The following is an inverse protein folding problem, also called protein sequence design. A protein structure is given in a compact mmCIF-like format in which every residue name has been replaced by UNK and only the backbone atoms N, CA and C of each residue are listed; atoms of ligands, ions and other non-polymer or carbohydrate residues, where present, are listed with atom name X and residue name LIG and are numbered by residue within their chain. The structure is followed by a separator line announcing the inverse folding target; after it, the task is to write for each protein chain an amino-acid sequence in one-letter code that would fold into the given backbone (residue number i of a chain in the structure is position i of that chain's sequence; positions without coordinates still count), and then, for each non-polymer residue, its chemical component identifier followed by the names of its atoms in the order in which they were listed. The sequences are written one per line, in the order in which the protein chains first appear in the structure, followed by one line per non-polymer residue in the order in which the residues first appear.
data_IF_536055939933
#
_entry.id   IF_536055939933
#
_cell.length_a   1.000
_cell.length_b   1.000
_cell.length_c   1.000
_cell.angle_alpha   90.00
_cell.angle_beta   90.00
_cell.angle_gamma   90.00
#
_symmetry.space_group_name_H-M   'P 1'
#
loop_
_entity.id
_entity.type
_entity.pdbx_description
1 polymer ?
#
# COMPACT_ATOMS: atom_id res chain seq x y z
N UNK A 1 -30.36 -15.06 17.94
CA UNK A 1 -29.26 -14.53 17.66
C UNK A 1 -29.20 -14.74 15.91
N UNK A 2 -29.23 -13.75 15.25
CA UNK A 2 -28.94 -14.21 13.47
C UNK A 2 -27.50 -14.59 13.46
N UNK A 3 -27.48 -16.38 12.91
CA UNK A 3 -26.01 -16.75 12.44
C UNK A 3 -25.21 -15.67 11.94
N UNK A 4 -24.07 -15.23 12.76
CA UNK A 4 -23.33 -14.29 11.81
C UNK A 4 -23.05 -14.86 10.25
N UNK A 5 -23.68 -14.25 9.53
CA UNK A 5 -23.24 -14.85 7.73
C UNK A 5 -21.61 -15.01 7.49
N UNK A 6 -21.24 -15.50 7.05
CA UNK A 6 -19.99 -15.70 6.30
C UNK A 6 -19.68 -15.01 5.14
N UNK A 7 -18.74 -13.99 5.03
CA UNK A 7 -18.45 -13.70 3.98
C UNK A 7 -17.04 -13.83 3.40
N UNK A 8 -17.20 -14.29 1.94
CA UNK A 8 -15.54 -14.19 1.44
C UNK A 8 -15.91 -13.30 0.05
N UNK A 9 -14.33 -13.00 -0.10
CA UNK A 9 -14.33 -12.27 -1.38
C UNK A 9 -13.63 -13.33 -2.65
N UNK A 10 -13.62 -13.11 -3.74
CA UNK A 10 -13.38 -13.45 -5.00
C UNK A 10 -12.65 -12.46 -5.51
N UNK A 11 -11.12 -12.45 -5.41
CA UNK A 11 -10.78 -10.95 -5.84
C UNK A 11 -9.88 -10.97 -7.53
N UNK A 12 -10.77 -10.42 -8.49
CA UNK A 12 -10.46 -11.08 -9.85
C UNK A 12 -9.14 -10.58 -10.28
N UNK A 13 -7.77 -10.79 -10.56
CA UNK A 13 -6.47 -10.26 -11.17
C UNK A 13 -5.98 -10.75 -12.18
N UNK A 14 -6.61 -11.89 -13.14
CA UNK A 14 -5.86 -12.96 -13.98
C UNK A 14 -6.01 -12.16 -15.33
N UNK A 15 -6.75 -11.17 -15.70
CA UNK A 15 -6.48 -10.19 -16.94
C UNK A 15 -5.43 -9.16 -17.37
N UNK A 16 -4.53 -9.83 -18.34
CA UNK A 16 -3.42 -8.91 -18.78
C UNK A 16 -3.35 -7.42 -18.48
N UNK A 17 -4.82 -6.81 -18.85
CA UNK A 17 -4.66 -5.17 -18.78
C UNK A 17 -4.23 -4.70 -19.84
N UNK A 18 -4.56 -5.11 -21.27
CA UNK A 18 -3.97 -4.28 -22.45
C UNK A 18 -4.12 -3.08 -22.71
N UNK A 19 -4.93 -2.41 -22.21
CA UNK A 19 -5.57 -1.41 -22.39
C UNK A 19 -5.15 -0.17 -21.23
N UNK A 20 -4.50 -0.54 -20.47
CA UNK A 20 -3.31 0.01 -19.48
C UNK A 20 -1.87 0.74 -19.82
N UNK A 21 -1.72 0.94 -21.10
CA UNK A 21 -0.53 0.87 -21.38
C UNK A 21 0.89 0.13 -21.19
N UNK A 22 2.12 1.02 -21.60
CA UNK A 22 3.00 -0.24 -21.18
C UNK A 22 3.31 -0.28 -19.80
N UNK A 23 3.94 -1.42 -19.42
CA UNK A 23 4.21 -1.14 -17.45
C UNK A 23 3.77 -2.19 -16.82
N UNK A 24 3.37 -3.87 -17.66
CA UNK A 24 3.36 -5.13 -17.19
C UNK A 24 1.82 -4.98 -17.05
N UNK A 25 1.18 -6.21 -16.24
CA UNK A 25 0.06 -6.13 -15.88
C UNK A 25 -0.39 -5.13 -15.09
N UNK A 26 -1.53 -4.48 -15.06
CA UNK A 26 -2.15 -3.36 -14.37
C UNK A 26 -2.30 -3.49 -12.96
N UNK A 27 -2.68 -4.72 -12.41
CA UNK A 27 -2.86 -4.64 -10.99
C UNK A 27 -1.57 -4.77 -10.47
N UNK A 28 -0.45 -5.27 -10.53
CA UNK A 28 0.99 -5.34 -9.98
C UNK A 28 1.93 -4.16 -10.39
N UNK A 29 1.22 -2.89 -10.99
CA UNK A 29 1.57 -1.45 -11.00
C UNK A 29 1.39 -0.85 -9.68
N UNK A 30 2.26 0.28 -9.29
CA UNK A 30 2.33 1.00 -8.05
C UNK A 30 1.31 2.10 -8.45
N UNK A 31 0.39 2.59 -7.43
CA UNK A 31 0.15 3.92 -7.50
C UNK A 31 0.15 4.26 -5.81
N UNK A 32 0.45 5.44 -6.25
CA UNK A 32 1.57 5.81 -4.65
C UNK A 32 2.07 5.37 -3.74
N UNK A 33 3.35 5.03 -4.58
CA UNK A 33 4.01 3.39 -4.44
C UNK A 33 3.57 2.34 -3.54
N UNK A 34 2.58 1.66 -3.84
CA UNK A 34 1.85 0.52 -3.33
C UNK A 34 1.43 0.06 -4.49
N UNK A 35 1.05 -1.60 -4.68
CA UNK A 35 0.84 -2.37 -6.12
C UNK A 35 -0.93 -1.67 -6.24
N UNK A 36 -1.37 -2.19 -6.83
CA UNK A 36 -2.79 -1.61 -7.04
C UNK A 36 -3.78 -3.53 -6.88
N UNK A 37 -3.01 -4.21 -6.72
CA UNK A 37 -3.77 -5.12 -6.14
C UNK A 37 -3.22 -5.17 -4.71
N UNK A 38 -2.37 -4.86 -4.02
CA UNK A 38 -2.54 -4.36 -2.62
C UNK A 38 -3.88 -3.49 -1.75
N UNK A 39 -3.69 -2.27 -2.65
CA UNK A 39 -4.48 -1.54 -2.15
C UNK A 39 -6.13 -2.03 -2.69
N UNK A 40 -6.52 -3.01 -3.55
CA UNK A 40 -7.51 -3.48 -3.69
C UNK A 40 -8.28 -3.96 -3.14
N UNK A 41 -6.89 -5.40 -2.07
CA UNK A 41 -7.15 -6.59 -1.29
C UNK A 41 -7.21 -6.13 -0.08
N UNK A 42 -6.81 -5.08 0.63
CA UNK A 42 -6.36 -4.78 1.65
C UNK A 42 -7.26 -4.70 2.76
N UNK A 43 -8.55 -3.77 2.29
CA UNK A 43 -9.71 -3.51 2.44
C UNK A 43 -10.24 -4.63 2.76
N UNK A 44 -10.55 -5.82 2.34
CA UNK A 44 -11.28 -6.93 2.53
C UNK A 44 -10.30 -8.04 3.55
N UNK A 45 -9.35 -7.65 3.45
CA UNK A 45 -8.30 -8.53 4.32
C UNK A 45 -8.26 -8.27 5.62
N UNK A 46 -8.60 -7.04 5.73
CA UNK A 46 -9.04 -6.31 6.94
C UNK A 46 -10.29 -6.21 7.64
N UNK A 47 -11.64 -6.41 6.71
CA UNK A 47 -12.69 -6.26 7.24
C UNK A 47 -13.33 -7.40 8.20
N UNK A 48 -14.04 -6.75 9.35
CA UNK A 48 -14.08 -7.93 10.22
C UNK A 48 -15.18 -8.87 10.12
N UNK A 49 -16.09 -8.73 9.28
CA UNK A 49 -16.87 -9.71 8.68
C UNK A 49 -16.25 -10.39 7.19
N UNK A 50 -15.41 -10.11 6.71
CA UNK A 50 -14.72 -10.77 5.88
C UNK A 50 -13.51 -11.98 6.26
N UNK A 51 -14.08 -13.35 6.28
CA UNK A 51 -13.31 -14.46 6.61
C UNK A 51 -12.59 -15.19 5.90
N UNK A 52 -12.51 -14.86 4.67
CA UNK A 52 -11.88 -15.49 3.42
C UNK A 52 -11.62 -14.64 1.97
N UNK A 53 -10.40 -14.44 1.25
CA UNK A 53 -10.01 -13.63 0.58
C UNK A 53 -9.47 -14.62 -0.28
N UNK A 54 -10.23 -14.98 -1.84
CA UNK A 54 -9.74 -16.48 -2.41
C UNK A 54 -9.31 -15.04 -3.99
N UNK A 55 -7.67 -14.90 -4.12
CA UNK A 55 -7.18 -14.51 -5.19
C UNK A 55 -7.44 -15.29 -6.41
N UNK A 56 -7.22 -14.73 -7.28
CA UNK A 56 -7.61 -14.99 -8.99
C UNK A 56 -6.66 -14.69 -9.40
N UNK A 57 -5.31 -15.08 -9.94
CA UNK A 57 -4.70 -14.66 -10.81
C UNK A 57 -4.02 -15.75 -11.89
N UNK A 58 -3.34 -14.62 -12.62
CA UNK A 58 -2.66 -15.23 -14.11
C UNK A 58 -1.68 -16.01 -13.63
N UNK A 59 -1.41 -17.83 -13.95
CA UNK A 59 -0.41 -18.28 -14.04
C UNK A 59 0.78 -17.96 -14.03
N UNK A 60 1.13 -17.15 -14.80
CA UNK A 60 2.56 -16.37 -14.93
C UNK A 60 2.61 -15.64 -14.12
N UNK A 61 1.81 -15.05 -13.42
CA UNK A 61 2.17 -13.67 -12.28
C UNK A 61 2.34 -13.85 -10.97
N UNK A 62 2.60 -15.58 -10.48
CA UNK A 62 2.59 -15.91 -9.39
C UNK A 62 3.43 -15.54 -8.47
N UNK A 63 4.34 -15.27 -8.84
CA UNK A 63 5.77 -14.54 -8.22
C UNK A 63 5.89 -12.99 -7.94
N UNK A 64 5.09 -12.20 -9.40
CA UNK A 64 4.97 -11.03 -9.12
C UNK A 64 3.57 -10.98 -7.96
N UNK A 65 2.65 -11.45 -7.81
CA UNK A 65 1.60 -11.54 -7.11
C UNK A 65 2.11 -12.03 -5.90
N UNK A 66 2.89 -12.87 -5.43
CA UNK A 66 3.24 -12.97 -3.74
C UNK A 66 3.73 -11.71 -3.44
N UNK A 67 4.87 -11.49 -3.80
CA UNK A 67 5.79 -9.81 -3.85
C UNK A 67 4.50 -8.77 -3.34
N UNK A 68 3.46 -8.85 -4.65
CA UNK A 68 2.98 -7.04 -4.61
C UNK A 68 1.80 -7.65 -3.14
N UNK A 69 1.07 -8.72 -2.83
CA UNK A 69 0.78 -9.36 -1.58
C UNK A 69 0.97 -9.33 -0.54
N UNK A 70 2.36 -8.99 -0.51
CA UNK A 70 3.11 -9.69 0.88
C UNK A 70 2.61 -9.01 2.29
N UNK A 71 2.43 -9.89 3.40
CA UNK A 71 1.79 -9.63 4.55
C UNK A 71 0.33 -9.23 4.79
N UNK A 72 -0.23 -9.55 3.97
CA UNK A 72 -1.77 -9.90 3.47
C UNK A 72 -2.29 -11.04 3.68
N UNK A 73 -2.98 -11.23 4.77
CA UNK A 73 -4.18 -12.23 5.04
C UNK A 73 -5.31 -13.18 3.84
N UNK A 74 -4.69 -13.56 2.86
CA UNK A 74 -5.42 -14.34 1.84
C UNK A 74 -5.68 -16.28 1.75
N UNK A 75 -6.61 -16.70 1.32
CA UNK A 75 -6.19 -17.98 0.78
C UNK A 75 -5.31 -18.28 -0.10
N UNK A 76 -4.43 -19.18 -0.79
CA UNK A 76 -3.74 -19.47 -1.43
C UNK A 76 -4.53 -19.35 -2.60
N UNK A 77 -3.71 -18.42 -3.99
CA UNK A 77 -4.13 -17.88 -5.33
C UNK A 77 -4.82 -18.77 -6.19
N UNK A 78 -5.89 -18.90 -6.94
CA UNK A 78 -6.41 -19.91 -7.79
C UNK A 78 -5.62 -19.05 -9.50
N UNK A 79 -5.64 -20.14 -9.82
CA UNK A 79 -5.07 -19.66 -11.28
C UNK A 79 -6.76 -19.28 -12.17
N UNK A 80 -6.53 -18.19 -12.66
CA UNK A 80 -7.62 -17.75 -13.65
C UNK A 80 -8.13 -18.34 -14.95
N UNK A 81 -9.23 -18.06 -15.60
CA UNK A 81 -9.28 -18.94 -17.00
C UNK A 81 -9.47 -17.60 -18.60
N UNK A 82 -9.30 -17.71 -19.29
CA UNK A 82 -9.61 -17.49 -20.39
C UNK A 82 -10.12 -15.95 -20.73
N UNK A 83 -11.26 -15.71 -19.73
CA UNK A 83 -12.32 -14.83 -19.15
C UNK A 83 -11.93 -14.04 -18.29
N UNK A 84 -12.79 -13.24 -17.90
CA UNK A 84 -13.18 -12.61 -16.90
C UNK A 84 -14.15 -13.65 -15.97
N UNK A 85 -15.06 -14.05 -16.65
CA UNK A 85 -16.01 -14.99 -16.22
C UNK A 85 -15.57 -16.28 -15.58
N UNK A 86 -14.68 -16.51 -16.84
CA UNK A 86 -14.01 -18.21 -16.21
C UNK A 86 -13.17 -18.02 -15.23
N UNK A 87 -12.54 -17.01 -15.05
CA UNK A 87 -11.42 -16.42 -13.40
C UNK A 87 -12.80 -16.43 -12.49
N UNK A 88 -14.06 -15.85 -12.69
CA UNK A 88 -14.68 -15.51 -11.05
C UNK A 88 -15.20 -16.68 -11.14
N UNK A 89 -15.55 -17.51 -11.96
CA UNK A 89 -15.70 -19.09 -11.64
C UNK A 89 -15.27 -20.04 -10.83
N UNK A 90 -13.37 -19.76 -11.52
CA UNK A 90 -12.40 -20.48 -10.64
C UNK A 90 -12.84 -20.29 -9.26
N UNK A 91 -12.07 -18.72 -8.76
CA UNK A 91 -12.23 -18.23 -7.87
C UNK A 91 -13.35 -19.38 -6.52
N UNK A 92 -14.59 -18.85 -7.29
CA UNK A 92 -16.01 -19.43 -6.58
C UNK A 92 -16.04 -21.09 -6.43
N UNK A 93 -15.35 -21.72 -7.27
CA UNK A 93 -14.98 -23.22 -7.32
C UNK A 93 -13.84 -23.07 -5.91
N UNK A 94 -13.39 -22.74 -5.83
CA UNK A 94 -11.81 -22.47 -4.63
C UNK A 94 -12.78 -22.49 -3.21
N UNK A 95 -13.81 -21.24 -3.42
CA UNK A 95 -14.18 -21.42 -1.92
C UNK A 95 -15.23 -22.39 -1.50
N UNK A 96 -15.73 -23.31 -2.47
CA UNK A 96 -17.05 -24.11 -1.97
C UNK A 96 -16.39 -25.32 -0.86
N UNK A 97 -15.20 -25.47 -0.26
CA UNK A 97 -15.11 -25.98 0.82
C UNK A 97 -15.04 -24.90 2.48
N UNK A 98 -15.11 -23.79 1.55
CA UNK A 98 -15.23 -23.40 2.69
C UNK A 98 -16.75 -22.57 3.24
N UNK A 99 -17.58 -23.13 2.20
CA UNK A 99 -18.82 -22.60 2.31
C UNK A 99 -19.41 -21.18 2.87
N UNK A 100 -18.96 -20.26 2.08
CA UNK A 100 -19.36 -18.96 2.76
C UNK A 100 -20.97 -18.94 2.30
N UNK A 101 -22.01 -18.00 3.25
CA UNK A 101 -22.72 -17.49 3.02
C UNK A 101 -22.99 -16.62 1.94
N UNK A 102 -21.94 -15.67 1.66
CA UNK A 102 -21.86 -14.44 0.90
C UNK A 102 -20.61 -14.28 0.29
N UNK A 103 -20.56 -14.27 -1.53
CA UNK A 103 -19.73 -13.64 -1.68
C UNK A 103 -19.42 -12.68 -2.32
N UNK A 104 -18.62 -11.67 -2.13
CA UNK A 104 -17.95 -10.40 -2.78
C UNK A 104 -17.13 -10.71 -3.78
N UNK A 105 -17.53 -10.46 -5.28
CA UNK A 105 -17.03 -10.92 -6.34
C UNK A 105 -16.18 -9.25 -6.99
N UNK A 106 -14.69 -8.94 -6.63
CA UNK A 106 -14.26 -7.47 -6.76
C UNK A 106 -13.13 -7.62 -7.87
N UNK A 107 -13.17 -6.44 -8.76
CA UNK A 107 -12.29 -6.05 -9.50
C UNK A 107 -11.02 -6.04 -8.80
N UNK A 108 -9.82 -6.65 -8.98
CA UNK A 108 -8.50 -5.89 -8.67
C UNK A 108 -7.80 -4.42 -9.02
N UNK A 109 -8.42 -4.19 -10.15
CA UNK A 109 -8.61 -2.45 -10.84
C UNK A 109 -9.58 -1.89 -10.14
N UNK A 110 -9.58 -2.06 -9.26
CA UNK A 110 -10.54 -1.06 -8.23
C UNK A 110 -10.00 -1.03 -6.87
N UNK A 111 -8.74 -0.25 -6.98
CA UNK A 111 -7.94 -0.23 -5.64
C UNK A 111 -8.42 0.83 -4.48
N UNK A 112 -9.60 1.31 -4.90
CA UNK A 112 -10.12 1.78 -3.24
C UNK A 112 -11.11 2.19 -3.20
N UNK A 113 -11.67 0.43 -3.10
CA UNK A 113 -12.83 0.06 -2.09
C UNK A 113 -12.69 0.38 -0.65
N UNK A 114 -13.91 0.84 -0.13
CA UNK A 114 -13.85 1.42 1.71
C UNK A 114 -14.03 0.11 1.99
N UNK A 115 -14.27 0.22 3.45
CA UNK A 115 -14.59 -0.39 4.60
C UNK A 115 -15.99 -0.24 4.14
N UNK A 116 -16.66 0.99 4.28
CA UNK A 116 -18.26 1.34 4.28
C UNK A 116 -18.54 0.38 3.27
N UNK A 117 -17.86 0.53 2.12
CA UNK A 117 -18.49 -0.04 0.78
C UNK A 117 -19.09 -1.70 0.82
N UNK A 118 -18.02 -2.25 1.17
CA UNK A 118 -17.79 -3.47 1.78
C UNK A 118 -18.82 -3.89 2.81
N UNK A 119 -19.45 -3.38 3.74
CA UNK A 119 -20.13 -3.86 4.82
C UNK A 119 -21.59 -3.14 4.17
N UNK A 120 -21.72 -2.43 3.54
CA UNK A 120 -23.06 -1.64 2.66
C UNK A 120 -23.03 -3.17 1.55
N UNK A 121 -22.36 -3.66 0.89
CA UNK A 121 -22.66 -4.58 -0.36
C UNK A 121 -23.01 -5.95 0.66
N UNK A 122 -22.17 -6.64 2.04
CA UNK A 122 -22.61 -7.33 2.61
C UNK A 122 -24.40 -7.57 3.27
N UNK A 123 -25.14 -5.82 3.81
CA UNK A 123 -25.93 -5.65 4.22
C UNK A 123 -27.37 -5.83 2.86
N UNK A 124 -26.63 -5.00 2.22
CA UNK A 124 -27.96 -5.23 0.55
C UNK A 124 -27.99 -6.79 0.35
N UNK A 125 -27.15 -7.47 0.25
CA UNK A 125 -27.18 -9.21 -0.34
C UNK A 125 -27.98 -9.99 0.95
N UNK A 126 -27.70 -9.58 1.97
CA UNK A 126 -28.60 -9.98 3.83
C UNK A 126 -29.91 -9.66 2.96
N UNK A 127 -30.43 -8.60 2.67
CA UNK A 127 -31.74 -8.27 2.02
C UNK A 127 -32.50 -8.75 0.94
N UNK A 128 -31.36 -8.98 0.24
CA UNK A 128 -31.95 -9.04 -1.42
C UNK A 128 -31.19 -10.58 -1.91
N UNK A 129 -29.94 -10.78 -1.48
CA UNK A 129 -29.86 -12.19 -1.76
C UNK A 129 -29.05 -12.16 -3.44
N UNK A 130 -29.04 -10.78 -3.51
CA UNK A 130 -27.94 -10.06 -4.98
C UNK A 130 -27.94 -8.67 -5.13
N UNK A 131 -26.72 -8.08 -5.06
CA UNK A 131 -26.61 -6.35 -5.13
C UNK A 131 -25.55 -6.40 -5.77
N UNK A 132 -25.86 -5.08 -6.27
CA UNK A 132 -24.42 -4.53 -7.33
C UNK A 132 -23.90 -3.00 -6.52
N UNK A 133 -23.39 -2.35 -6.19
CA UNK A 133 -23.38 -1.32 -5.75
C UNK A 133 -23.01 -0.26 -7.58
N UNK A 134 -23.59 1.30 -7.47
CA UNK A 134 -23.60 2.03 -8.40
C UNK A 134 -23.92 3.20 -7.94
N UNK A 135 -23.30 4.66 -9.03
CA UNK A 135 -23.40 5.52 -8.89
C UNK A 135 -23.59 6.20 -10.16
N UNK A 136 -24.35 7.45 -9.34
CA UNK A 136 -25.54 8.35 -10.75
C UNK A 136 -24.44 8.68 -12.42
N UNK A 137 -25.07 8.76 -13.27
CA UNK A 137 -24.69 8.93 -13.98
C UNK A 137 -24.44 10.96 -14.41
N UNK A 138 -23.83 11.49 -13.88
CA UNK A 138 -23.54 12.94 -14.24
C UNK A 138 -23.87 13.42 -15.42
N UNK A 139 -23.00 13.23 -16.48
CA UNK A 139 -22.52 13.26 -18.24
C UNK A 139 -23.94 12.88 -18.95
N UNK A 140 -24.53 13.79 -20.04
CA UNK A 140 -25.09 13.45 -21.16
C UNK A 140 -24.69 11.86 -21.52
N UNK A 141 -25.59 10.78 -21.67
CA UNK A 141 -24.87 10.21 -22.33
C UNK A 141 -25.92 9.92 -23.47
N UNK A 142 -25.29 9.57 -25.03
CA UNK A 142 -25.61 9.52 -26.19
C UNK A 142 -25.63 7.59 -26.66
N UNK A 143 -26.46 7.52 -27.08
CA UNK A 143 -26.54 6.34 -28.03
C UNK A 143 -25.77 6.25 -29.50
N UNK A 144 -24.73 5.79 -29.71
CA UNK A 144 -24.08 5.83 -31.31
C UNK A 144 -24.43 4.83 -32.13
N UNK A 145 -24.72 5.03 -33.41
CA UNK A 145 -24.61 4.23 -34.33
C UNK A 145 -23.34 3.68 -34.61
N UNK A 146 -23.39 2.55 -35.55
CA UNK A 146 -21.89 1.79 -35.85
C UNK A 146 -20.59 3.47 -36.72
N UNK A 147 -21.87 4.46 -37.16
CA UNK A 147 -20.74 5.36 -38.30
C UNK A 147 -20.41 6.94 -37.37
N UNK A 148 -20.93 6.66 -36.24
CA UNK A 148 -20.90 7.55 -34.39
C UNK A 148 -21.81 8.37 -35.07
N UNK A 149 -22.87 8.37 -35.63
CA UNK A 149 -24.13 9.35 -35.40
C UNK A 149 -24.84 9.08 -34.37
N UNK A 150 -25.70 9.98 -33.76
CA UNK A 150 -26.38 9.97 -32.11
C UNK A 150 -27.67 9.50 -32.53
N UNK A 151 -27.53 8.04 -32.00
CA UNK A 151 -29.28 7.38 -32.41
C UNK A 151 -30.36 8.46 -31.29
N UNK A 152 -29.72 8.32 -30.19
CA UNK A 152 -30.38 8.32 -29.09
C UNK A 152 -29.69 9.31 -27.85
N UNK A 153 -30.45 9.95 -27.10
CA UNK A 153 -30.21 10.43 -25.70
C UNK A 153 -31.03 9.57 -24.22
N UNK A 154 -31.01 8.38 -23.72
CA UNK A 154 -30.99 7.77 -23.05
C UNK A 154 -31.69 8.71 -21.73
N UNK A 155 -32.70 8.64 -20.68
CA UNK A 155 -32.93 9.48 -19.83
C UNK A 155 -31.86 9.18 -18.49
N UNK A 156 -31.01 9.79 -18.30
CA UNK A 156 -29.91 9.80 -17.54
C UNK A 156 -30.16 9.49 -16.07
N UNK A 157 -31.49 10.22 -15.58
CA UNK A 157 -32.35 9.41 -14.67
C UNK A 157 -31.64 7.95 -13.80
N UNK A 158 -32.24 7.15 -14.93
CA UNK A 158 -32.24 5.91 -14.57
C UNK A 158 -31.42 5.57 -15.24
N UNK A 159 -29.71 5.83 -15.57
CA UNK A 159 -29.00 5.09 -15.91
C UNK A 159 -27.91 5.26 -14.68
N UNK A 160 -27.12 4.53 -14.54
CA UNK A 160 -26.34 4.18 -13.28
C UNK A 160 -24.91 3.18 -14.00
N UNK A 161 -23.79 3.55 -13.27
CA UNK A 161 -22.52 3.17 -13.44
C UNK A 161 -22.24 2.05 -12.52
N UNK A 162 -22.71 0.57 -13.07
CA UNK A 162 -22.12 -0.85 -11.79
C UNK A 162 -20.74 -0.11 -11.63
N UNK A 163 -20.65 -0.92 -10.46
CA UNK A 163 -18.86 -0.90 -9.24
C UNK A 163 -19.01 -2.26 -9.33
N UNK A 164 -18.00 -2.70 -8.31
CA UNK A 164 -17.65 -4.02 -7.60
C UNK A 164 -17.25 -3.66 -6.23
N UNK A 165 -17.48 -4.35 -5.23
CA UNK A 165 -17.97 -5.63 -5.19
C UNK A 165 -18.89 -6.20 -5.32
N UNK A 166 -19.25 -6.47 -6.31
CA UNK A 166 -21.00 -7.11 -6.74
C UNK A 166 -20.84 -8.34 -5.71
N UNK A 167 -22.22 -8.49 -4.89
CA UNK A 167 -22.68 -9.61 -3.99
C UNK A 167 -23.70 -10.31 -4.31
N UNK A 168 -23.67 -11.58 -3.77
CA UNK A 168 -24.75 -12.53 -3.88
C UNK A 168 -24.60 -13.52 -2.82
N UNK A 169 -25.50 -14.41 -2.59
CA UNK A 169 -25.56 -15.61 -2.11
C UNK A 169 -24.69 -16.39 -2.68
N UNK A 170 -23.65 -17.37 -1.81
CA UNK A 170 -22.47 -18.09 -2.75
C UNK A 170 -23.39 -18.78 -3.74
N UNK A 171 -24.00 -19.86 -2.80
CA UNK A 171 -24.75 -21.06 -3.82
C UNK A 171 -25.26 -20.76 -5.14
N UNK A 172 -25.90 -19.57 -4.90
CA UNK A 172 -27.01 -18.89 -5.92
C UNK A 172 -26.11 -18.19 -6.67
N UNK A 173 -24.98 -17.58 -6.60
CA UNK A 173 -24.21 -17.24 -8.17
C UNK A 173 -23.36 -18.49 -8.27
N UNK A 174 -22.86 -19.29 -7.52
CA UNK A 174 -21.84 -20.25 -8.23
C UNK A 174 -22.50 -21.22 -9.09
N UNK A 175 -23.64 -21.51 -9.11
CA UNK A 175 -24.42 -22.52 -9.84
C UNK A 175 -24.92 -21.82 -11.21
N UNK A 176 -25.26 -20.28 -10.83
CA UNK A 176 -25.25 -19.21 -11.90
C UNK A 176 -23.54 -19.80 -13.21
N UNK A 177 -22.94 -19.30 -12.30
CA UNK A 177 -21.77 -19.70 -13.22
C UNK A 177 -21.19 -20.95 -13.57
N UNK A 178 -21.45 -22.14 -13.14
CA UNK A 178 -21.37 -23.37 -13.37
C UNK A 178 -22.59 -23.47 -14.46
N UNK A 179 -23.68 -23.00 -15.00
CA UNK A 179 -25.17 -23.19 -15.34
C UNK A 179 -24.03 -22.50 -16.95
N UNK A 180 -23.48 -21.16 -16.76
CA UNK A 180 -23.27 -20.61 -18.15
C UNK A 180 -22.21 -21.44 -18.35
N UNK A 181 -20.96 -21.81 -17.52
CA UNK A 181 -19.75 -22.52 -18.39
C UNK A 181 -20.28 -23.91 -18.96
N UNK A 182 -21.41 -24.47 -18.49
CA UNK A 182 -21.94 -25.61 -19.10
C UNK A 182 -22.60 -25.68 -20.48
N UNK A 183 -23.36 -23.92 -20.55
CA UNK A 183 -23.79 -23.69 -21.76
C UNK A 183 -23.08 -23.43 -22.71
N UNK A 184 -22.05 -23.11 -22.33
CA UNK A 184 -20.53 -22.51 -23.77
C UNK A 184 -20.82 -21.20 -23.39
N UNK A 185 -21.85 -20.42 -22.50
CA UNK A 185 -22.01 -18.83 -22.34
C UNK A 185 -20.53 -18.43 -21.64
N UNK A 186 -19.92 -16.99 -22.60
CA UNK A 186 -18.86 -16.70 -21.93
C UNK A 186 -18.68 -15.17 -22.01
N UNK A 187 -19.75 -14.47 -22.72
CA UNK A 187 -20.22 -13.09 -23.74
C UNK A 187 -21.13 -12.21 -21.65
N UNK A 188 -20.98 -12.35 -21.02
CA UNK A 188 -21.07 -11.66 -19.57
C UNK A 188 -19.77 -10.70 -19.65
N UNK A 189 -20.57 -9.14 -19.26
CA UNK A 189 -19.66 -8.42 -19.01
C UNK A 189 -19.43 -8.37 -17.86
N UNK A 190 -20.47 -8.49 -16.58
CA UNK A 190 -20.10 -8.58 -15.43
C UNK A 190 -20.81 -9.56 -14.36
N UNK A 191 -20.79 -10.24 -12.93
CA UNK A 191 -21.60 -10.90 -12.36
C UNK A 191 -22.97 -10.87 -12.33
N UNK A 192 -23.26 -9.68 -12.32
CA UNK A 192 -24.73 -9.15 -12.49
C UNK A 192 -25.31 -9.68 -13.40
N UNK A 193 -25.20 -9.15 -14.91
CA UNK A 193 -25.19 -10.31 -16.30
C UNK A 193 -25.69 -11.63 -16.23
N UNK A 194 -24.92 -11.93 -15.47
CA UNK A 194 -24.99 -13.87 -15.49
C UNK A 194 -25.97 -13.83 -13.97
N UNK A 195 -25.81 -13.48 -13.52
CA UNK A 195 -26.91 -14.02 -11.83
C UNK A 195 -28.93 -13.54 -12.83
N UNK A 196 -29.14 -12.14 -13.67
CA UNK A 196 -29.79 -11.62 -14.57
C UNK A 196 -30.34 -12.60 -15.49
N UNK A 197 -29.51 -13.18 -15.93
CA UNK A 197 -30.05 -14.47 -16.97
C UNK A 197 -30.06 -15.93 -16.35
N UNK A 198 -29.57 -16.12 -15.10
CA UNK A 198 -29.93 -17.02 -14.20
C UNK A 198 -31.56 -16.87 -13.30
N UNK A 199 -32.07 -15.86 -13.83
CA UNK A 199 -33.54 -15.62 -12.90
C UNK A 199 -33.30 -14.84 -12.05
N UNK A 200 -32.09 -14.48 -11.42
CA UNK A 200 -31.57 -13.74 -10.24
C UNK A 200 -32.44 -12.31 -10.29
N UNK A 201 -32.94 -11.74 -9.15
CA UNK A 201 -33.13 -10.42 -9.32
C UNK A 201 -32.36 -9.70 -8.61
N UNK A 202 -31.33 -8.79 -8.72
CA UNK A 202 -30.13 -8.13 -8.80
C UNK A 202 -30.67 -6.78 -8.07
N UNK A 203 -30.75 -6.31 -6.45
CA UNK A 203 -30.62 -5.02 -6.28
C UNK A 203 -29.72 -3.91 -6.82
N UNK A 204 -29.86 -3.10 -6.37
CA UNK A 204 -28.85 -1.99 -6.37
C UNK A 204 -28.61 -1.41 -4.87
N UNK A 205 -27.30 -0.74 -4.95
CA UNK A 205 -27.38 -0.02 -3.58
C UNK A 205 -26.13 1.19 -3.86
N UNK A 206 -25.97 2.44 -2.96
CA UNK A 206 -25.34 3.31 -3.12
C UNK A 206 -23.93 2.75 -3.28
N UNK A 207 -22.64 3.43 -4.52
CA UNK A 207 -21.31 2.98 -4.42
C UNK A 207 -20.74 3.99 -3.68
N UNK A 208 -19.33 4.17 -4.46
CA UNK A 208 -18.38 5.45 -3.54
C UNK A 208 -17.74 5.64 -5.30
N UNK A 209 -18.28 6.92 -5.21
CA UNK A 209 -17.25 7.54 -6.81
C UNK A 209 -15.85 7.99 -6.77
N UNK A 210 -15.47 7.72 -5.59
CA UNK A 210 -13.63 7.13 -5.44
C UNK A 210 -13.32 5.35 -5.57
N UNK A 211 -14.46 4.68 -5.25
CA UNK A 211 -13.69 3.86 -5.63
C UNK A 211 -13.89 3.20 -7.40
N UNK A 212 -13.10 3.96 -7.95
CA UNK A 212 -12.69 3.86 -9.34
C UNK A 212 -11.84 2.75 -10.03
N UNK A 213 -12.84 2.34 -11.40
CA UNK A 213 -11.87 1.47 -11.89
C UNK A 213 -10.56 1.88 -12.57
N UNK A 214 -9.13 1.50 -12.47
CA UNK A 214 -7.80 2.20 -13.03
C UNK A 214 -8.33 1.15 -14.26
N UNK A 215 -8.60 1.88 -15.72
CA UNK A 215 -8.60 1.32 -16.88
C UNK A 215 -7.73 1.40 -18.07
N UNK A 216 -7.35 2.76 -18.13
CA UNK A 216 -6.51 3.48 -18.82
C UNK A 216 -4.74 4.22 -18.22
N UNK A 217 -3.85 4.14 -19.03
CA UNK A 217 -2.75 4.97 -18.43
C UNK A 217 -3.09 6.72 -17.95
N UNK A 218 -4.16 7.14 -18.21
CA UNK A 218 -4.74 8.13 -17.11
C UNK A 218 -5.28 8.58 -16.16
N UNK A 219 -5.84 7.60 -16.29
CA UNK A 219 -6.10 6.68 -14.79
C UNK A 219 -5.51 6.86 -14.07
N UNK A 220 -4.35 6.13 -13.85
CA UNK A 220 -3.19 5.90 -13.36
C UNK A 220 -2.31 7.62 -12.67
N UNK A 221 -2.09 8.20 -13.90
CA UNK A 221 -1.82 9.41 -13.95
C UNK A 221 -2.76 10.75 -12.89
N UNK A 222 -4.01 10.39 -12.85
CA UNK A 222 -5.14 10.87 -12.54
C UNK A 222 -4.70 11.01 -10.51
N UNK A 223 -5.16 9.37 -10.45
CA UNK A 223 -4.73 9.09 -9.27
C UNK A 223 -3.87 8.83 -8.17
N UNK A 224 -2.72 9.05 -8.97
CA UNK A 224 -1.44 9.16 -8.90
C UNK A 224 -1.42 10.84 -8.13
N UNK A 225 -2.06 11.59 -8.88
CA UNK A 225 -1.91 12.92 -8.66
C UNK A 225 -2.46 13.18 -7.43
N UNK A 226 -3.76 12.74 -7.60
CA UNK A 226 -4.91 12.89 -6.20
C UNK A 226 -3.82 11.78 -5.03
N UNK A 227 -3.31 10.84 -4.91
CA UNK A 227 -2.52 10.54 -3.66
C UNK A 227 -1.91 11.63 -3.61
N UNK A 228 -1.06 12.15 -4.15
CA UNK A 228 0.14 12.58 -4.14
C UNK A 228 -0.55 14.31 -3.22
N UNK A 229 -1.30 14.53 -3.82
CA UNK A 229 -2.35 16.36 -3.39
C UNK A 229 -3.03 15.92 -2.10
N UNK A 230 -3.15 14.88 -1.61
CA UNK A 230 -3.69 14.28 -0.08
C UNK A 230 -2.51 14.61 0.65
N UNK A 231 -1.16 14.54 0.50
CA UNK A 231 -0.05 14.35 1.09
C UNK A 231 0.39 16.26 1.13
N UNK A 232 -0.27 16.74 1.09
CA UNK A 232 -0.20 18.26 0.62
C UNK A 232 0.66 19.34 2.12
N UNK A 233 0.37 18.57 3.28
CA UNK A 233 1.16 18.84 4.85
C UNK A 233 2.64 18.62 4.89
N UNK A 234 3.73 19.48 3.99
CA UNK A 234 4.99 19.22 4.26
C UNK A 234 5.64 19.98 5.34
N UNK A 235 6.82 19.54 5.93
CA UNK A 235 7.46 19.16 7.03
C UNK A 235 8.51 18.97 7.15
N UNK A 236 9.30 19.99 7.75
CA UNK A 236 10.91 19.76 8.07
C UNK A 236 11.32 20.02 9.44
N UNK A 237 12.27 18.99 9.74
CA UNK A 237 12.69 18.71 10.69
C UNK A 237 14.28 18.26 10.82
N UNK A 238 14.90 19.29 11.74
CA UNK A 238 16.01 19.23 12.23
C UNK A 238 16.96 18.19 13.47
N UNK A 239 17.66 17.25 13.20
CA UNK A 239 18.45 16.64 14.70
C UNK A 239 19.90 17.06 14.53
N UNK A 240 20.61 17.10 15.63
CA UNK A 240 21.80 17.16 15.85
C UNK A 240 22.28 16.02 17.52
N UNK A 241 23.18 15.23 17.40
CA UNK A 241 23.56 14.32 17.89
C UNK A 241 24.61 14.37 18.55
N UNK A 242 26.28 13.71 18.84
CA UNK A 242 26.86 13.83 19.75
C UNK A 242 27.78 12.59 20.24
N UNK A 243 28.26 11.79 20.28
CA UNK A 243 29.15 10.64 20.82
C UNK A 243 30.59 10.87 20.95
N UNK A 244 30.60 10.77 22.08
CA UNK A 244 32.05 10.75 22.58
C UNK A 244 32.94 9.50 22.15
N UNK A 245 34.51 9.44 22.02
CA UNK A 245 35.10 8.68 21.53
C UNK A 245 35.33 7.87 23.20
N UNK A 246 35.29 6.63 23.23
CA UNK A 246 35.98 5.67 24.66
C UNK A 246 37.05 4.19 23.54
N UNK A 247 37.32 3.29 24.61
CA UNK A 247 37.88 2.09 24.16
C UNK A 247 36.93 1.09 22.84
N UNK A 248 37.75 0.85 22.21
CA UNK A 248 36.65 -0.25 21.06
C UNK A 248 37.76 -0.22 19.79
N UNK A 249 37.13 -0.83 18.82
CA UNK A 249 37.73 -0.93 17.88
C UNK A 249 36.57 -1.16 16.36
N UNK A 250 35.79 0.00 16.84
CA UNK A 250 35.20 -0.15 15.37
C UNK A 250 34.11 1.49 16.00
N UNK A 251 33.56 1.66 14.85
CA UNK A 251 32.48 3.08 15.21
C UNK A 251 30.60 2.46 14.23
N UNK A 252 29.93 2.99 15.15
CA UNK A 252 28.44 2.20 14.11
C UNK A 252 28.24 3.94 13.80
N UNK A 253 27.99 4.33 12.30
CA UNK A 253 27.67 5.47 11.60
C UNK A 253 26.98 5.18 10.40
N UNK A 254 25.59 5.72 10.30
CA UNK A 254 24.44 5.50 9.21
C UNK A 254 24.18 3.85 8.94
N UNK A 255 23.83 3.03 10.08
CA UNK A 255 23.69 1.59 10.12
C UNK A 255 25.32 0.67 9.61
N UNK A 256 26.37 1.34 9.35
CA UNK A 256 27.77 0.54 9.22
C UNK A 256 28.78 0.46 10.00
N UNK A 257 29.22 -0.71 10.37
CA UNK A 257 30.18 -0.61 11.16
C UNK A 257 31.54 -0.56 10.37
N UNK A 258 31.75 0.76 10.58
CA UNK A 258 33.29 1.31 10.46
C UNK A 258 34.37 0.98 11.19
N UNK A 259 35.44 -0.07 10.86
CA UNK A 259 36.61 0.16 11.60
C UNK A 259 37.40 1.44 11.90
N UNK A 260 37.82 1.47 13.41
CA UNK A 260 38.06 2.43 13.99
C UNK A 260 39.29 2.12 15.45
N UNK A 261 40.43 2.91 15.56
CA UNK A 261 41.08 2.19 16.73
C UNK A 261 39.92 3.16 18.44
N UNK A 262 38.79 3.08 18.20
CA UNK A 262 37.76 3.88 18.99
C UNK A 262 37.05 2.94 18.73
N UNK A 263 36.07 3.33 19.76
CA UNK A 263 34.37 3.04 19.70
C UNK A 263 33.57 4.13 20.19
N UNK A 264 32.37 4.45 20.23
CA UNK A 264 31.13 4.69 20.89
C UNK A 264 31.41 5.06 22.51
N UNK A 265 31.16 5.96 23.20
CA UNK A 265 30.74 6.06 24.72
C UNK A 265 28.98 6.10 24.73
N UNK A 266 28.28 5.60 24.16
CA UNK A 266 27.01 5.48 24.07
C UNK A 266 25.83 4.33 25.10
N UNK A 267 24.57 4.34 25.15
CA UNK A 267 23.65 3.32 25.89
C UNK A 267 23.22 2.65 24.84
N UNK A 268 23.24 3.20 23.85
CA UNK A 268 23.01 1.94 22.36
C UNK A 268 24.21 1.62 21.63
N UNK A 269 24.37 1.04 20.29
CA UNK A 269 25.32 0.70 19.20
C UNK A 269 25.93 2.28 19.34
N UNK A 270 25.74 3.25 19.41
CA UNK A 270 25.94 4.74 19.42
C UNK A 270 26.00 5.02 17.96
N UNK A 271 25.56 4.82 17.00
CA UNK A 271 25.20 5.34 15.85
C UNK A 271 24.69 6.93 15.95
N UNK A 272 25.67 7.91 16.17
CA UNK A 272 25.17 9.17 15.99
C UNK A 272 24.38 9.70 14.71
N UNK A 273 24.50 9.25 13.70
CA UNK A 273 24.39 9.83 12.28
C UNK A 273 22.96 9.30 12.36
N UNK A 274 22.43 7.92 12.50
CA UNK A 274 21.03 7.59 13.06
C UNK A 274 20.29 8.22 14.08
N UNK A 275 20.95 8.51 15.31
CA UNK A 275 20.31 8.78 16.20
C UNK A 275 20.05 10.89 15.55
N UNK A 276 20.58 11.47 14.77
CA UNK A 276 20.66 12.44 14.77
C UNK A 276 19.07 12.91 13.28
N UNK A 277 18.91 11.47 12.37
CA UNK A 277 18.06 11.30 11.53
C UNK A 277 17.13 11.22 12.36
N UNK A 278 16.86 10.27 13.28
CA UNK A 278 15.71 9.92 14.44
C UNK A 278 14.85 11.20 15.01
N UNK A 279 16.26 12.21 15.49
CA UNK A 279 15.32 13.74 16.09
C UNK A 279 15.13 14.39 14.37
N UNK A 280 15.70 14.35 13.77
CA UNK A 280 15.49 15.17 12.55
C UNK A 280 13.77 14.60 11.65
N UNK A 281 13.16 13.29 11.85
CA UNK A 281 12.05 12.89 11.83
C UNK A 281 10.72 13.01 13.04
N UNK A 282 11.24 12.74 13.86
CA UNK A 282 10.66 13.12 14.85
C UNK A 282 9.94 14.46 15.39
N UNK A 283 11.10 15.24 14.99
CA UNK A 283 10.94 17.17 15.09
C UNK A 283 10.09 17.38 13.68
N UNK A 284 10.25 16.90 12.61
CA UNK A 284 9.37 17.18 11.68
C UNK A 284 7.53 16.93 12.24
N UNK A 285 7.62 15.67 12.66
CA UNK A 285 6.26 15.11 13.49
C UNK A 285 6.04 15.87 14.51
N UNK A 286 6.84 16.42 15.26
CA UNK A 286 6.29 17.64 16.09
C UNK A 286 6.17 16.46 17.59
N UNK A 287 7.02 15.31 17.22
CA UNK A 287 6.64 14.07 17.91
C UNK A 287 8.09 14.29 19.40
N UNK A 288 7.95 15.01 19.85
CA UNK A 288 9.76 14.72 20.99
C UNK A 288 10.71 14.51 20.23
N UNK A 289 11.70 13.74 20.95
CA UNK A 289 13.01 13.32 20.58
C UNK A 289 13.30 12.07 20.46
N UNK A 290 14.62 11.26 20.57
CA UNK A 290 14.78 10.37 20.75
C UNK A 290 15.25 9.82 22.11
N UNK A 291 15.25 10.60 22.69
CA UNK A 291 15.66 10.46 24.42
C UNK A 291 14.21 10.17 25.09
N UNK A 292 12.90 11.08 24.52
CA UNK A 292 11.51 11.11 24.94
C UNK A 292 11.00 9.46 24.53
N UNK A 293 11.16 8.69 23.40
CA UNK A 293 10.97 7.63 23.02
C UNK A 293 11.31 6.33 23.20
N UNK A 294 13.11 7.09 23.25
CA UNK A 294 14.09 5.74 24.06
C UNK A 294 14.76 5.98 24.92
N UNK A 295 14.31 6.39 26.50
CA UNK A 295 15.18 7.04 27.50
C UNK A 295 16.45 5.87 27.95
N UNK A 296 17.33 7.12 28.00
CA UNK A 296 18.72 6.08 28.41
C UNK A 296 18.59 5.38 29.73
N UNK A 297 17.72 5.73 30.73
CA UNK A 297 17.59 4.66 31.65
C UNK A 297 17.17 3.47 31.78
N UNK A 298 16.39 3.28 30.28
CA UNK A 298 15.15 2.32 30.22
C UNK A 298 16.69 0.96 30.00
N UNK A 299 16.76 -0.32 30.95
CA UNK A 299 17.90 -0.88 30.64
C UNK A 299 17.75 -1.58 29.18
N UNK A 300 16.57 -2.07 28.35
CA UNK A 300 16.49 -2.74 27.40
C UNK A 300 16.99 -1.81 26.16
N UNK A 301 17.14 -0.45 26.37
CA UNK A 301 18.23 -0.10 24.61
C UNK A 301 19.93 -0.21 25.00
N UNK A 302 19.88 -0.61 26.47
CA UNK A 302 21.69 -0.95 26.06
C UNK A 302 21.94 -2.11 25.13
N UNK A 303 22.89 -1.76 24.32
CA UNK A 303 23.52 -2.08 23.34
C UNK A 303 22.71 -2.33 22.35
N UNK A 304 21.34 -1.88 22.20
CA UNK A 304 20.34 -1.75 20.68
C UNK A 304 20.73 -1.35 19.77
N UNK A 305 20.55 -2.12 18.58
CA UNK A 305 20.61 -1.55 17.08
C UNK A 305 20.31 -0.20 16.65
N UNK A 306 20.63 0.44 16.29
CA UNK A 306 20.07 1.93 15.81
C UNK A 306 19.41 2.10 14.65
N UNK A 307 19.40 0.96 14.15
CA UNK A 307 18.36 0.52 13.08
C UNK A 307 16.77 0.43 13.30
N UNK A 308 16.45 0.27 14.80
CA UNK A 308 15.15 -0.15 15.59
C UNK A 308 14.60 1.45 15.52
N UNK A 309 15.34 2.46 16.36
CA UNK A 309 14.86 3.69 16.50
C UNK A 309 14.79 4.06 15.18
N UNK A 310 15.46 4.11 13.97
CA UNK A 310 14.97 4.70 12.64
C UNK A 310 13.81 4.24 11.91
N UNK A 311 13.96 2.69 12.31
CA UNK A 311 12.28 2.34 11.72
C UNK A 311 11.29 2.62 12.25
N UNK A 312 10.98 2.85 13.55
CA UNK A 312 10.09 2.69 14.28
C UNK A 312 10.05 4.40 14.12
N UNK A 313 10.60 5.55 13.77
CA UNK A 313 10.42 6.85 13.16
C UNK A 313 9.61 6.91 12.06
N UNK A 314 9.83 6.27 11.08
CA UNK A 314 9.37 5.87 9.65
C UNK A 314 8.00 5.59 10.04
N UNK A 315 8.27 4.25 10.57
CA UNK A 315 6.72 3.35 11.28
C UNK A 315 5.70 4.63 12.35
N UNK A 316 6.12 5.72 12.77
CA UNK A 316 5.51 7.09 13.20
C UNK A 316 4.88 7.66 12.06
N UNK A 317 5.49 8.40 11.07
CA UNK A 317 5.66 8.98 10.18
C UNK A 317 4.19 8.14 9.44
N UNK A 318 4.54 7.11 8.99
CA UNK A 318 3.40 5.72 7.97
C UNK A 318 1.89 5.87 8.91
N UNK A 319 1.89 5.87 10.15
CA UNK A 319 0.60 5.87 11.21
C UNK A 319 0.11 6.76 11.13
N UNK A 320 0.48 8.08 10.74
CA UNK A 320 -0.24 9.49 10.73
C UNK A 320 -0.60 9.40 9.00
N UNK A 321 -0.37 8.26 8.24
CA UNK A 321 -0.74 8.31 6.45
C UNK A 321 0.61 8.88 5.94
N UNK A 322 1.84 9.40 6.63
CA UNK A 322 2.26 10.22 6.03
C UNK A 322 3.51 9.60 5.03
N UNK A 323 4.66 10.12 4.44
CA UNK A 323 5.92 9.49 3.62
C UNK A 323 7.37 10.41 3.69
N UNK A 324 8.63 9.94 3.91
CA UNK A 324 9.85 10.61 4.28
C UNK A 324 9.37 11.05 2.48
N UNK A 325 9.87 12.32 2.28
CA UNK A 325 10.36 13.33 1.13
C UNK A 325 11.76 12.90 0.68
N UNK A 326 12.55 13.07 1.77
CA UNK A 326 13.79 13.02 1.88
C UNK A 326 14.71 13.14 3.24
N UNK A 327 15.70 12.29 3.25
CA UNK A 327 16.70 12.21 4.53
C UNK A 327 17.99 12.95 4.07
N UNK A 328 18.54 13.58 4.78
CA UNK A 328 20.08 13.90 4.57
C UNK A 328 21.01 14.09 6.20
N UNK A 329 21.93 13.58 6.54
CA UNK A 329 22.92 13.51 7.07
C UNK A 329 24.06 14.08 6.65
N UNK A 330 24.91 14.82 7.62
CA UNK A 330 26.05 15.33 7.47
C UNK A 330 27.05 14.53 9.05
N UNK A 331 28.25 13.87 8.70
CA UNK A 331 29.18 13.20 9.50
C UNK A 331 30.03 15.04 9.99
N UNK A 332 30.59 15.06 11.14
CA UNK A 332 31.24 16.31 11.54
C UNK A 332 32.44 15.87 12.12
N UNK A 333 33.62 15.29 11.57
CA UNK A 333 34.93 14.25 12.52
C UNK A 333 35.70 14.29 11.24
N UNK A 334 37.12 14.19 12.10
CA UNK A 334 38.56 13.93 11.68
C UNK A 334 38.49 12.96 11.06
N UNK A 335 38.20 11.95 11.66
CA UNK A 335 38.25 10.67 11.21
C UNK A 335 36.96 9.77 11.99
N UNK A 336 36.47 8.76 11.19
CA UNK A 336 36.96 8.27 9.89
C UNK A 336 36.75 8.74 8.44
N UNK A 337 37.30 8.64 7.53
CA UNK A 337 36.97 9.38 6.31
C UNK A 337 36.12 8.87 5.82
N UNK A 338 34.41 9.61 5.58
CA UNK A 338 33.64 9.10 5.04
C UNK A 338 33.34 9.53 3.71
N UNK A 339 34.05 9.55 2.47
CA UNK A 339 33.55 9.74 1.45
C UNK A 339 33.90 8.47 0.60
N UNK A 340 34.55 7.70 0.97
CA UNK A 340 34.97 6.13 0.60
C UNK A 340 34.02 5.18 1.01
N UNK A 341 33.02 5.56 1.86
CA UNK A 341 31.94 4.68 2.73
C UNK A 341 30.68 5.75 2.47
N UNK A 342 30.53 6.55 1.99
CA UNK A 342 29.06 7.56 1.84
C UNK A 342 28.23 6.81 1.10
N UNK A 343 28.55 5.81 0.14
CA UNK A 343 27.45 5.29 -0.75
C UNK A 343 26.68 3.95 -0.43
N UNK A 344 27.91 3.42 1.10
CA UNK A 344 27.82 2.28 1.78
C UNK A 344 26.62 2.59 2.90
N UNK A 345 26.59 3.83 3.25
CA UNK A 345 25.85 4.53 4.58
C UNK A 345 24.75 4.78 3.76
N UNK A 346 24.42 5.42 2.85
CA UNK A 346 23.22 5.76 1.91
C UNK A 346 22.16 4.30 1.56
N UNK A 347 23.00 3.82 1.27
CA UNK A 347 22.17 2.30 1.09
C UNK A 347 21.84 1.97 2.44
N UNK A 348 22.44 2.09 3.64
CA UNK A 348 22.21 1.30 4.78
C UNK A 348 20.79 2.18 5.48
N UNK A 349 20.85 3.29 5.28
CA UNK A 349 19.73 3.99 5.73
C UNK A 349 18.68 4.34 4.53
N UNK A 350 18.51 3.65 3.14
CA UNK A 350 17.79 3.34 2.52
C UNK A 350 16.95 2.56 2.96
N UNK A 351 17.94 0.93 2.91
CA UNK A 351 17.53 -0.16 3.35
C UNK A 351 16.32 -0.03 4.87
N UNK A 352 17.22 0.28 5.53
CA UNK A 352 16.36 0.98 7.23
C UNK A 352 15.04 1.38 7.03
N UNK A 353 15.30 2.61 6.10
CA UNK A 353 14.06 3.19 6.32
C UNK A 353 13.03 2.92 5.30
N UNK A 354 13.24 2.56 4.16
CA UNK A 354 12.47 1.72 3.20
C UNK A 354 11.85 3.27 1.75
N UNK A 355 12.90 4.40 1.98
CA UNK A 355 13.78 5.57 1.32
C UNK A 355 14.00 5.19 0.04
N UNK A 356 13.48 5.27 -0.80
CA UNK A 356 14.49 5.24 -2.16
C UNK A 356 15.79 6.02 -2.14
N UNK A 357 16.89 5.59 -2.55
CA UNK A 357 18.17 6.16 -1.98
C UNK A 357 18.61 7.03 -2.85
N UNK A 358 17.63 7.37 -4.30
CA UNK A 358 18.02 9.01 -4.73
C UNK A 358 17.53 9.83 -3.68
N UNK A 359 16.61 9.67 -2.43
CA UNK A 359 16.48 10.69 -1.25
C UNK A 359 16.90 10.35 -0.07
N UNK A 360 18.00 9.75 -0.53
CA UNK A 360 19.15 9.31 0.85
C UNK A 360 20.39 10.45 0.26
N UNK A 361 20.70 11.33 1.53
CA UNK A 361 21.92 12.43 1.30
C UNK A 361 22.69 11.73 2.45
N UNK A 362 24.36 11.42 2.07
CA UNK A 362 24.95 11.22 3.28
C UNK A 362 26.09 12.10 2.83
N UNK A 363 26.91 13.43 4.03
CA UNK A 363 27.48 14.47 3.49
C UNK A 363 28.42 13.82 4.80
N UNK A 364 29.74 15.01 4.94
CA UNK A 364 30.91 15.02 5.58
C UNK A 364 31.72 16.27 5.81
N UNK A 365 31.73 16.66 6.61
CA UNK A 365 32.83 17.79 6.76
C UNK A 365 33.81 17.49 8.06
N UNK A 366 35.37 18.30 8.09
CA UNK A 366 36.24 18.15 8.92
C UNK A 366 36.03 19.42 9.79
N UNK A 367 36.60 19.47 11.17
CA UNK A 367 36.48 20.82 11.70
C UNK A 367 37.99 21.53 11.78
N UNK A 368 38.93 21.22 11.02
CA UNK A 368 39.98 21.91 10.17
C UNK A 368 40.55 21.71 11.36
N UNK A 369 40.64 20.57 12.22
CA UNK A 369 41.41 20.28 13.89
C UNK A 369 41.12 20.90 14.93
N UNK A 370 39.84 22.11 14.82
CA UNK A 370 39.33 23.03 15.80
C UNK A 370 37.95 21.96 16.62
N UNK A 371 38.07 22.86 17.76
CA UNK A 371 37.21 21.92 18.85
C UNK A 371 37.14 20.54 18.79
N UNK A 372 36.43 19.62 20.30
CA UNK A 372 35.98 18.65 20.17
C UNK A 372 35.99 17.33 18.95
N UNK A 373 35.99 17.45 17.91
CA UNK A 373 35.34 17.01 16.42
C UNK A 373 37.19 17.33 16.25
N UNK A 374 37.58 17.86 16.23
CA UNK A 374 39.19 18.46 15.90
C UNK A 374 39.83 17.96 16.34
N UNK A 375 39.82 17.80 17.36
CA UNK A 375 41.05 17.19 18.31
C UNK A 375 40.63 15.68 18.52
N UNK A 376 39.37 15.07 17.33
CA UNK A 376 39.25 13.97 17.80
C UNK A 376 38.69 13.07 19.11
N UNK A 377 38.04 13.93 19.49
CA UNK A 377 37.92 13.52 21.44
C UNK A 377 35.60 13.01 21.29
N UNK A 378 35.61 13.30 19.48
CA UNK A 378 33.97 12.22 19.20
C UNK A 378 33.55 12.67 17.82
N UNK A 379 32.65 12.42 17.75
CA UNK A 379 32.04 12.56 16.47
C UNK A 379 30.47 13.42 16.45
N UNK A 380 30.27 14.55 15.90
CA UNK A 380 29.07 15.14 15.61
C UNK A 380 28.26 14.73 14.21
N UNK A 381 26.82 14.58 14.36
CA UNK A 381 25.96 14.29 13.47
C UNK A 381 25.22 15.48 12.99
N UNK A 382 24.61 16.11 11.67
CA UNK A 382 23.66 17.38 11.87
C UNK A 382 22.41 16.47 10.67
N UNK A 383 21.24 16.15 10.96
CA UNK A 383 20.69 16.00 9.93
C UNK A 383 19.35 16.32 9.51
N UNK A 384 18.86 16.43 8.41
CA UNK A 384 17.23 17.17 7.99
C UNK A 384 16.55 15.93 7.34
N UNK A 385 15.23 16.39 8.18
CA UNK A 385 14.19 15.20 6.93
C UNK A 385 13.05 16.01 6.65
N UNK A 386 12.52 15.73 5.53
CA UNK A 386 11.28 16.52 5.28
C UNK A 386 10.21 15.40 5.06
N UNK A 387 9.08 15.61 5.68
CA UNK A 387 7.96 14.51 5.38
C UNK A 387 7.17 15.34 4.87
N UNK A 388 5.73 14.52 4.53
CA UNK A 388 4.74 14.87 3.67
C UNK A 388 3.77 13.97 4.41
N UNK A 389 2.14 14.33 5.12
CA UNK A 389 1.78 14.45 5.82
C UNK A 389 0.14 14.70 5.15
N UNK A 390 -1.11 13.75 5.30
CA UNK A 390 -2.13 14.40 4.94
C UNK A 390 -2.25 15.90 5.38
N UNK A 391 -3.03 16.49 5.37
CA UNK A 391 -3.80 17.88 6.11
C UNK A 391 -5.52 17.46 6.97
N UNK A 392 -4.44 17.19 8.07
CA UNK A 392 -5.24 16.88 9.33
C UNK A 392 -7.09 17.84 8.71
N UNK A 393 -7.83 16.90 8.34
CA UNK A 393 -9.55 17.39 8.14
C UNK A 393 -10.12 17.78 9.17
#
# INVERSE_FOLDING_TARGET
MAKSQRTAVVLVAAGRGLRAGAGGPKQYREIGGVPVIYRAMEAFSRHADVFAVQPVVNPDDSAMFTAAVAGLKHEPPTNGGATRQASVLAGLEALVQHKPDIVLIHDAARPFVSEGLISRAIEATNRTGAAIPVIPVTDTIKLTGDAGEVEGTPDRARLRIAQTPQSFRFDVILEAHRRAAQDGRSDFTDDAAIAEWAGLTVATFEGDVANMKLTTPEDFVREEARLAAQLGDIRTGTGYDVHAFGEGDHVMLCGVRVPHTKGFLAHSDGDVGLHALVDAILGALADGDIGSHFPPSDPKWKGASSDQFLKYAIERVTARGGRVANLEVTMICERPKIGPLRDTMRASIAEISGVDISRVAVKATTSERLGFTGREEGIAATASATIRLPWSV
#
